data_IF_643863753002
#
_entry.id   IF_643863753002
#
_cell.length_a   1.000
_cell.length_b   1.000
_cell.length_c   1.000
_cell.angle_alpha   90.00
_cell.angle_beta   90.00
_cell.angle_gamma   90.00
#
_symmetry.space_group_name_H-M   'P 1'
#
loop_
_entity.id
_entity.type
_entity.pdbx_description
1 polymer ?
#
# COMPACT_ATOMS: atom_id res chain seq x y z
N UNK A 1 -13.45 14.57 31.14
CA UNK A 1 -13.66 13.24 30.10
C UNK A 1 -13.02 11.55 30.89
N UNK A 2 -13.74 10.65 31.15
CA UNK A 2 -13.20 9.69 31.94
C UNK A 2 -12.01 9.10 31.27
N UNK A 3 -11.05 8.55 31.64
CA UNK A 3 -9.82 7.59 30.99
C UNK A 3 -10.34 6.48 30.26
N UNK A 4 -12.07 6.09 30.69
CA UNK A 4 -12.29 4.83 29.75
C UNK A 4 -12.57 5.44 28.07
N UNK A 5 -13.52 6.37 28.76
CA UNK A 5 -14.15 7.43 27.55
C UNK A 5 -13.01 7.73 26.28
N UNK A 6 -11.79 8.11 26.73
CA UNK A 6 -10.38 8.73 25.93
C UNK A 6 -9.69 7.56 25.17
N UNK A 7 -10.15 6.58 25.93
CA UNK A 7 -9.22 4.81 25.46
C UNK A 7 -10.14 4.55 24.35
N UNK A 8 -11.75 4.55 24.25
CA UNK A 8 -12.93 4.00 23.75
C UNK A 8 -12.98 4.89 22.45
N UNK A 9 -12.42 6.20 22.77
CA UNK A 9 -13.05 7.20 21.40
C UNK A 9 -11.36 7.20 20.86
N UNK A 10 -9.93 7.04 21.43
CA UNK A 10 -8.70 6.77 20.85
C UNK A 10 -8.41 5.57 20.08
N UNK A 11 -8.78 4.89 20.82
CA UNK A 11 -9.19 3.15 20.26
C UNK A 11 -10.00 3.01 19.00
N UNK A 12 -11.04 3.67 18.90
CA UNK A 12 -12.04 3.58 17.39
C UNK A 12 -11.07 4.26 16.76
N UNK A 13 -10.90 5.62 16.46
CA UNK A 13 -10.00 6.34 15.86
C UNK A 13 -8.92 5.78 15.26
N UNK A 14 -8.32 5.48 16.18
CA UNK A 14 -6.91 4.54 15.83
C UNK A 14 -7.14 2.87 14.45
N UNK A 15 -8.56 2.32 14.83
CA UNK A 15 -8.89 1.43 14.20
C UNK A 15 -9.81 1.79 12.82
N UNK A 16 -10.35 2.88 12.82
CA UNK A 16 -10.40 3.53 11.75
C UNK A 16 -9.58 3.73 10.58
N UNK A 17 -8.83 4.32 11.32
CA UNK A 17 -7.67 4.95 10.48
C UNK A 17 -6.90 3.86 9.65
N UNK A 18 -6.70 2.82 10.61
CA UNK A 18 -5.43 1.38 9.73
C UNK A 18 -6.40 1.21 9.08
N UNK A 19 -8.22 0.57 9.26
CA UNK A 19 -8.39 0.17 8.71
C UNK A 19 -8.80 0.52 6.89
N UNK A 20 -9.19 1.61 6.83
CA UNK A 20 -9.12 2.83 6.17
C UNK A 20 -8.38 2.68 5.43
N UNK A 21 -6.54 3.00 5.23
CA UNK A 21 -5.18 3.14 5.09
C UNK A 21 -5.36 1.28 4.32
N UNK A 22 -5.66 0.18 5.20
CA UNK A 22 -5.29 -0.94 4.71
C UNK A 22 -6.82 -1.47 3.37
N UNK A 23 -7.60 -1.17 3.73
CA UNK A 23 -8.59 -1.25 2.47
C UNK A 23 -8.15 -0.76 1.37
N UNK A 24 -7.60 0.83 1.45
CA UNK A 24 -6.56 1.30 0.16
C UNK A 24 -6.15 0.65 -0.59
N UNK A 25 -5.29 -0.01 0.22
CA UNK A 25 -4.37 -0.24 -0.14
C UNK A 25 -4.16 -2.38 -0.82
N UNK A 26 -5.57 -2.63 -0.08
CA UNK A 26 -5.75 -3.95 -0.78
C UNK A 26 -6.18 -3.76 -2.06
N UNK A 27 -7.01 -2.66 -2.09
CA UNK A 27 -8.09 -2.11 -3.26
C UNK A 27 -7.20 -1.88 -4.82
N UNK A 28 -6.01 -0.98 -4.08
CA UNK A 28 -4.51 -0.70 -5.15
C UNK A 28 -4.42 -2.30 -5.62
N UNK A 29 -3.62 -3.30 -4.42
CA UNK A 29 -3.04 -4.70 -4.98
C UNK A 29 -3.95 -5.71 -5.58
N UNK A 30 -5.55 -5.73 -5.61
CA UNK A 30 -6.10 -6.98 -5.73
C UNK A 30 -7.11 -6.27 -6.52
N UNK A 31 -7.87 -5.22 -6.71
CA UNK A 31 -8.54 -4.68 -7.74
C UNK A 31 -7.86 -4.01 -8.74
N UNK A 32 -7.53 -2.89 -8.13
CA UNK A 32 -7.08 -1.76 -9.12
C UNK A 32 -5.88 -2.19 -9.97
N UNK A 33 -4.84 -3.08 -9.97
CA UNK A 33 -3.73 -3.70 -10.42
C UNK A 33 -3.62 -5.01 -11.57
N UNK A 34 -4.29 -5.54 -10.91
CA UNK A 34 -4.88 -6.77 -11.71
C UNK A 34 -5.84 -6.16 -13.02
N UNK A 35 -6.49 -5.56 -12.67
CA UNK A 35 -7.68 -5.12 -13.77
C UNK A 35 -6.97 -3.79 -14.91
N UNK A 36 -6.26 -3.12 -14.45
CA UNK A 36 -4.91 -2.30 -15.03
C UNK A 36 -4.17 -3.51 -16.04
N UNK A 37 -3.51 -4.13 -15.07
CA UNK A 37 -2.57 -5.51 -15.97
C UNK A 37 -3.58 -6.58 -16.81
N UNK A 38 -4.81 -6.43 -16.90
CA UNK A 38 -5.51 -7.21 -17.45
C UNK A 38 -6.26 -7.05 -18.60
N UNK A 39 -6.19 -5.06 -18.67
CA UNK A 39 -6.54 -4.81 -19.93
C UNK A 39 -6.18 -4.49 -21.13
N UNK A 40 -6.24 -5.40 -21.86
CA UNK A 40 -6.77 -5.59 -22.86
C UNK A 40 -7.86 -6.59 -23.32
N UNK A 41 -8.79 -5.89 -24.05
CA UNK A 41 -10.19 -7.13 -24.28
C UNK A 41 -9.87 -8.56 -25.40
N UNK A 42 -9.73 -9.47 -24.63
CA UNK A 42 -9.29 -11.14 -25.01
C UNK A 42 -10.04 -10.50 -26.60
N UNK A 43 -9.18 -10.23 -27.83
CA UNK A 43 -9.91 -10.53 -29.15
C UNK A 43 -10.80 -12.01 -29.02
N UNK A 44 -12.00 -12.38 -28.76
CA UNK A 44 -12.76 -13.37 -28.33
C UNK A 44 -12.77 -14.41 -29.61
N UNK A 45 -11.89 -15.15 -28.75
CA UNK A 45 -11.83 -16.69 -29.54
C UNK A 45 -12.35 -17.58 -28.46
N UNK A 46 -14.09 -17.75 -28.45
CA UNK A 46 -14.01 -19.33 -27.50
C UNK A 46 -13.22 -20.13 -27.16
N UNK A 47 -13.43 -19.73 -25.49
CA UNK A 47 -13.94 -21.10 -24.96
C UNK A 47 -14.23 -21.00 -23.25
N UNK A 48 -15.26 -21.21 -22.47
CA UNK A 48 -15.27 -20.66 -20.82
C UNK A 48 -14.33 -21.93 -20.38
N UNK A 49 -13.51 -21.76 -19.04
CA UNK A 49 -12.95 -22.23 -17.93
C UNK A 49 -13.16 -21.13 -17.00
N UNK A 50 -13.78 -21.62 -16.08
CA UNK A 50 -14.07 -20.41 -14.60
C UNK A 50 -12.98 -20.56 -13.73
N UNK A 51 -12.05 -20.96 -13.97
CA UNK A 51 -10.98 -21.38 -12.66
C UNK A 51 -9.94 -20.97 -12.57
N UNK A 52 -8.92 -21.02 -13.55
CA UNK A 52 -7.79 -20.72 -13.76
C UNK A 52 -7.31 -19.27 -14.82
N UNK A 53 -6.91 -18.38 -14.57
CA UNK A 53 -6.24 -17.52 -15.57
C UNK A 53 -4.72 -17.97 -15.53
N UNK A 54 -4.93 -18.13 -17.12
CA UNK A 54 -3.58 -18.44 -17.05
C UNK A 54 -2.40 -17.39 -17.69
N UNK A 55 -1.54 -17.45 -16.87
CA UNK A 55 -0.43 -16.28 -16.61
C UNK A 55 -0.13 -16.27 -18.22
N UNK A 56 -0.67 -15.24 -19.25
CA UNK A 56 0.15 -15.26 -20.67
C UNK A 56 1.39 -14.61 -20.63
N UNK A 57 2.44 -14.44 -21.25
CA UNK A 57 3.74 -14.00 -20.44
C UNK A 57 3.74 -13.20 -21.60
N UNK A 58 3.02 -12.25 -21.78
CA UNK A 58 3.11 -10.71 -22.24
C UNK A 58 2.09 -9.68 -21.64
N UNK A 59 2.55 -8.61 -21.09
CA UNK A 59 1.95 -7.76 -20.88
C UNK A 59 1.04 -6.84 -21.70
N UNK A 60 0.17 -6.76 -22.13
CA UNK A 60 -1.21 -6.15 -22.76
C UNK A 60 -0.88 -4.45 -22.84
N UNK A 61 -0.29 -4.04 -22.01
CA UNK A 61 -0.21 -2.89 -21.56
C UNK A 61 0.82 -2.05 -22.02
N UNK A 62 1.36 -1.51 -23.01
CA UNK A 62 2.95 -0.93 -23.41
C UNK A 62 3.31 -0.01 -22.22
N UNK A 63 4.44 -0.55 -22.07
CA UNK A 63 5.26 -0.14 -21.04
C UNK A 63 5.48 1.42 -20.20
N UNK A 64 5.06 2.39 -21.15
CA UNK A 64 4.31 4.06 -21.26
C UNK A 64 3.17 3.98 -20.38
N UNK A 65 2.41 2.89 -20.59
CA UNK A 65 0.98 3.18 -20.71
C UNK A 65 0.77 2.75 -18.66
N UNK A 66 1.78 1.83 -18.46
CA UNK A 66 2.06 0.95 -17.42
C UNK A 66 2.36 2.19 -16.17
N UNK A 67 3.02 2.62 -16.60
CA UNK A 67 4.33 3.91 -15.44
C UNK A 67 3.31 4.71 -15.11
N UNK A 68 2.64 5.48 -16.34
CA UNK A 68 1.37 6.44 -16.17
C UNK A 68 0.78 6.25 -15.02
N UNK A 69 0.02 5.05 -15.40
CA UNK A 69 -1.34 4.43 -13.98
C UNK A 69 -1.28 4.37 -13.33
N UNK A 70 0.53 3.82 -13.16
CA UNK A 70 0.98 3.71 -11.86
C UNK A 70 1.26 5.27 -10.99
N UNK A 71 1.62 6.03 -11.93
CA UNK A 71 2.29 7.58 -11.28
C UNK A 71 0.87 7.98 -10.82
N UNK A 72 -0.14 7.86 -11.23
CA UNK A 72 -1.42 7.97 -11.18
C UNK A 72 -2.00 7.90 -9.89
N UNK A 73 -1.83 6.26 -9.26
CA UNK A 73 -2.61 5.77 -7.97
C UNK A 73 -1.83 6.38 -7.53
N UNK A 74 -0.23 6.53 -7.51
CA UNK A 74 0.88 7.26 -6.76
C UNK A 74 0.44 8.50 -5.87
N UNK A 75 0.19 9.23 -6.89
CA UNK A 75 -0.01 10.53 -6.69
C UNK A 75 -1.66 11.09 -5.97
N UNK A 76 -2.45 9.96 -5.93
CA UNK A 76 -3.42 9.93 -4.92
C UNK A 76 -3.49 9.39 -4.08
N UNK A 77 -2.86 8.29 -3.27
CA UNK A 77 -2.25 7.76 -1.54
C UNK A 77 -1.08 8.15 -1.57
N UNK A 78 0.01 8.99 -2.09
CA UNK A 78 1.44 9.51 -1.53
C UNK A 78 1.14 10.26 0.01
N UNK A 79 -0.03 11.29 -0.38
CA UNK A 79 -0.88 12.15 0.75
C UNK A 79 -1.35 11.53 2.01
N UNK A 80 -1.66 10.73 1.69
CA UNK A 80 -3.29 9.60 2.83
C UNK A 80 -2.08 8.84 3.87
N UNK A 81 -1.26 8.61 3.08
CA UNK A 81 -0.28 7.31 3.60
C UNK A 81 0.34 8.07 4.99
N UNK A 82 1.17 9.01 5.36
CA UNK A 82 1.89 9.88 6.34
C UNK A 82 0.36 10.24 6.80
N UNK A 83 -0.21 10.80 6.76
CA UNK A 83 -1.51 11.44 7.56
C UNK A 83 -2.19 10.27 8.68
N UNK A 84 -2.49 8.96 7.49
CA UNK A 84 -2.90 7.92 8.70
C UNK A 84 -1.98 7.48 9.62
N UNK A 85 -0.60 7.28 9.34
CA UNK A 85 0.35 6.71 10.37
C UNK A 85 0.49 7.67 11.20
N UNK A 86 0.64 9.01 11.01
CA UNK A 86 0.38 9.85 12.24
C UNK A 86 -0.73 9.24 13.29
N UNK A 87 -2.27 10.02 12.70
CA UNK A 87 -3.63 9.89 13.32
C UNK A 87 -3.32 8.39 14.09
N UNK A 88 -3.58 7.68 13.35
CA UNK A 88 -3.37 6.20 13.89
C UNK A 88 -2.53 5.76 15.23
N UNK A 89 -1.54 6.21 14.90
CA UNK A 89 -0.08 6.16 15.92
C UNK A 89 -0.49 7.13 17.14
N UNK A 90 -0.44 8.50 17.14
CA UNK A 90 -1.28 9.08 18.35
C UNK A 90 -2.41 8.48 18.95
N UNK A 91 -3.44 8.10 17.79
CA UNK A 91 -4.57 7.00 18.39
C UNK A 91 -4.20 6.11 19.84
N UNK A 92 -3.98 5.38 19.05
CA UNK A 92 -3.36 4.30 19.84
C UNK A 92 -2.23 4.10 20.76
N UNK A 93 -1.39 4.97 20.29
CA UNK A 93 -0.53 5.61 21.72
C UNK A 93 -1.38 6.35 22.80
N UNK A 94 -2.20 7.06 22.54
CA UNK A 94 -3.40 8.10 23.44
C UNK A 94 -4.03 7.01 24.02
N UNK A 95 -4.27 5.87 23.40
CA UNK A 95 -5.33 4.67 24.30
C UNK A 95 -4.48 4.16 25.25
N UNK A 96 -2.73 3.51 24.77
CA UNK A 96 -2.37 2.92 25.07
C UNK A 96 -1.88 3.48 26.42
N UNK A 97 -1.55 4.64 26.78
CA UNK A 97 -1.48 5.71 27.61
C UNK A 97 -2.49 5.70 28.67
N UNK A 98 -3.74 6.08 28.83
CA UNK A 98 -4.96 5.81 29.67
C UNK A 98 -5.50 4.64 29.93
N UNK A 99 -5.00 3.44 28.90
CA UNK A 99 -4.90 2.03 29.42
C UNK A 99 -4.37 1.79 30.85
N UNK A 100 -5.08 1.14 31.79
CA UNK A 100 -4.85 0.50 32.96
C UNK A 100 -3.43 0.07 32.91
N UNK A 101 -2.27 0.32 33.73
CA UNK A 101 -1.40 -0.08 34.01
C UNK A 101 -1.03 -1.31 33.68
N UNK A 102 0.38 -1.78 32.83
CA UNK A 102 0.89 -3.36 32.83
C UNK A 102 -0.98 -4.33 32.44
N UNK A 103 -2.08 -3.71 31.86
CA UNK A 103 -2.95 -4.75 31.60
C UNK A 103 -2.79 -4.80 30.14
N UNK A 104 -3.62 -6.01 29.32
CA UNK A 104 -3.16 -6.65 28.13
C UNK A 104 -3.66 -5.52 27.42
N UNK A 105 -4.95 -4.44 27.61
CA UNK A 105 -5.37 -3.55 26.58
C UNK A 105 -4.44 -2.72 26.35
N UNK A 106 -3.52 -2.42 26.97
CA UNK A 106 -2.07 -1.63 27.15
C UNK A 106 -1.14 -1.78 26.28
N UNK A 107 -0.55 -2.93 26.50
CA UNK A 107 0.35 -3.31 25.35
C UNK A 107 -0.24 -3.88 24.03
N UNK A 108 -1.19 -4.30 23.84
CA UNK A 108 -2.12 -4.14 22.30
C UNK A 108 -2.42 -3.39 21.51
N UNK A 109 -2.88 -1.95 22.11
CA UNK A 109 -2.76 -0.74 21.42
C UNK A 109 -1.16 -0.39 21.81
N UNK A 110 -0.63 -0.53 22.29
CA UNK A 110 1.31 0.02 21.83
C UNK A 110 1.61 -0.97 20.67
N UNK A 111 1.03 -2.22 20.53
CA UNK A 111 1.82 -2.91 19.53
C UNK A 111 1.03 -2.58 18.24
N UNK A 112 -0.29 -1.95 18.25
CA UNK A 112 -0.87 -1.11 17.04
C UNK A 112 -0.27 0.24 16.89
N UNK A 113 -0.26 1.16 17.84
CA UNK A 113 0.65 2.22 17.52
C UNK A 113 2.01 1.98 17.01
N UNK A 114 2.62 1.10 17.22
CA UNK A 114 3.69 0.48 16.81
C UNK A 114 3.93 0.16 15.51
N UNK A 115 3.18 -1.01 15.04
CA UNK A 115 2.77 -1.24 13.71
C UNK A 115 2.40 0.07 13.08
N UNK A 116 1.45 1.08 13.03
CA UNK A 116 1.01 2.03 12.92
C UNK A 116 2.37 3.08 11.96
N UNK A 117 2.83 3.33 12.99
CA UNK A 117 4.48 4.25 13.23
C UNK A 117 5.27 3.26 11.89
N UNK A 118 5.27 2.34 12.13
CA UNK A 118 6.34 1.52 11.16
C UNK A 118 6.02 1.24 9.84
N UNK A 119 4.48 1.54 9.55
CA UNK A 119 4.65 1.41 7.72
C UNK A 119 5.93 2.82 7.42
N UNK A 120 5.79 3.72 8.38
CA UNK A 120 6.78 4.95 7.38
C UNK A 120 8.13 4.23 7.25
N UNK A 121 8.83 3.73 8.19
CA UNK A 121 10.13 3.41 8.11
C UNK A 121 10.31 3.05 6.79
N UNK A 122 9.49 1.30 6.92
CA UNK A 122 9.27 0.56 5.63
C UNK A 122 9.01 1.24 4.42
N UNK A 123 8.34 2.28 4.52
CA UNK A 123 8.30 2.52 2.63
C UNK A 123 9.25 3.34 2.38
N UNK A 124 10.02 4.21 3.47
CA UNK A 124 11.09 5.26 3.31
C UNK A 124 12.19 4.05 2.72
N UNK A 125 12.61 3.09 3.55
CA UNK A 125 13.89 2.01 3.06
C UNK A 125 13.71 0.85 2.28
N UNK A 126 12.11 0.44 1.36
CA UNK A 126 12.08 -0.28 0.65
C UNK A 126 11.20 0.13 -0.35
N UNK A 127 10.56 0.94 -0.34
CA UNK A 127 9.59 1.62 -1.59
C UNK A 127 10.29 2.98 -2.11
N UNK A 128 11.02 3.39 -1.20
CA UNK A 128 11.15 4.94 -2.13
C UNK A 128 11.97 4.63 -3.49
N UNK A 129 13.06 3.39 -3.13
CA UNK A 129 14.24 2.78 -4.59
C UNK A 129 13.03 2.80 -6.03
N UNK A 130 12.00 1.92 -5.62
CA UNK A 130 11.59 1.21 -6.43
C UNK A 130 10.46 2.45 -7.18
N UNK A 131 10.02 3.15 -6.18
CA UNK A 131 8.95 4.82 -6.60
C UNK A 131 9.57 5.63 -7.93
N UNK A 132 10.58 6.09 -7.17
CA UNK A 132 11.58 6.71 -8.05
C UNK A 132 12.42 6.35 -9.22
N UNK A 133 12.44 4.71 -9.44
CA UNK A 133 12.93 4.53 -10.64
C UNK A 133 11.92 4.63 -11.53
N UNK A 134 10.35 3.83 -11.19
CA UNK A 134 9.11 4.06 -11.87
C UNK A 134 8.52 5.37 -12.47
N UNK A 135 9.01 6.32 -11.53
CA UNK A 135 9.04 7.72 -11.66
C UNK A 135 10.05 8.11 -12.73
N UNK A 136 11.60 7.56 -12.41
CA UNK A 136 12.30 8.43 -13.73
C UNK A 136 11.56 7.59 -15.29
N UNK A 137 11.64 6.19 -15.31
CA UNK A 137 10.87 5.55 -16.31
C UNK A 137 10.04 6.34 -17.07
N UNK A 138 8.81 6.57 -16.60
CA UNK A 138 7.38 7.08 -16.71
C UNK A 138 8.10 8.39 -16.89
N UNK A 139 8.46 9.57 -16.77
CA UNK A 139 9.04 11.07 -17.03
C UNK A 139 9.95 11.12 -18.58
N UNK A 140 11.25 10.16 -18.54
CA UNK A 140 11.75 9.94 -19.70
C UNK A 140 10.77 8.86 -21.01
N UNK A 141 10.04 8.55 -20.53
CA UNK A 141 9.01 8.34 -21.96
C UNK A 141 8.20 9.28 -22.35
N UNK A 142 7.94 10.60 -21.78
CA UNK A 142 6.92 11.41 -21.67
C UNK A 142 7.94 12.83 -22.90
N UNK A 143 9.50 13.19 -22.08
CA UNK A 143 10.33 13.90 -22.77
C UNK A 143 10.61 14.16 -24.17
N UNK A 144 10.09 13.01 -24.92
CA UNK A 144 10.38 12.87 -26.60
C UNK A 144 11.57 12.69 -26.66
N UNK A 145 12.59 11.61 -25.54
CA UNK A 145 13.77 11.13 -25.69
C UNK A 145 13.99 9.99 -26.39
N UNK A 146 13.92 9.69 -27.92
CA UNK A 146 14.23 9.18 -28.75
C UNK A 146 15.85 8.93 -28.77
N UNK A 147 16.36 7.99 -28.59
CA UNK A 147 17.26 7.01 -29.11
C UNK A 147 18.71 6.45 -28.45
N UNK A 148 18.94 7.53 -26.82
CA UNK A 148 19.71 7.03 -25.80
C UNK A 148 19.28 7.10 -24.28
N UNK A 149 18.58 7.94 -24.29
CA UNK A 149 17.82 8.19 -22.59
C UNK A 149 17.33 6.82 -22.92
N UNK A 150 16.89 6.29 -23.26
CA UNK A 150 15.23 5.22 -23.21
C UNK A 150 16.43 4.02 -23.36
N UNK A 151 17.83 3.88 -23.51
CA UNK A 151 18.39 2.83 -23.18
C UNK A 151 19.30 3.06 -22.05
N UNK A 152 19.79 4.04 -21.49
CA UNK A 152 20.20 4.19 -20.25
C UNK A 152 19.22 4.30 -19.19
N UNK A 153 17.89 4.46 -19.23
CA UNK A 153 16.62 3.68 -18.58
C UNK A 153 16.37 2.65 -18.43
N UNK A 154 17.33 1.59 -18.74
CA UNK A 154 17.47 0.35 -18.09
C UNK A 154 18.49 0.10 -17.17
N UNK A 155 18.08 1.13 -15.97
CA UNK A 155 18.59 0.91 -14.83
C UNK A 155 18.21 -0.67 -14.41
N UNK A 156 19.50 -1.66 -13.80
CA UNK A 156 19.49 -3.10 -13.60
C UNK A 156 18.81 -3.78 -14.37
N UNK A 157 18.40 -3.56 -15.58
CA UNK A 157 17.91 -4.34 -16.44
C UNK A 157 17.02 -5.30 -16.55
N UNK A 158 15.71 -4.63 -15.48
CA UNK A 158 14.54 -5.17 -14.97
C UNK A 158 13.47 -4.21 -15.68
N UNK A 159 12.74 -5.35 -16.03
CA UNK A 159 11.44 -4.59 -17.04
C UNK A 159 10.37 -3.73 -15.91
N UNK A 160 9.88 -2.57 -16.73
CA UNK A 160 8.59 -1.76 -16.03
C UNK A 160 7.48 -2.44 -15.06
N UNK A 161 7.27 -3.89 -15.96
CA UNK A 161 5.93 -4.73 -15.62
C UNK A 161 6.64 -5.56 -13.92
N UNK A 162 8.21 -5.81 -14.44
CA UNK A 162 8.98 -6.07 -12.86
C UNK A 162 8.66 -5.39 -11.61
N UNK A 163 9.33 -3.76 -11.92
CA UNK A 163 8.97 -3.22 -11.07
C UNK A 163 7.80 -2.54 -10.48
N UNK A 164 6.98 -2.70 -11.12
CA UNK A 164 5.39 -2.70 -10.97
C UNK A 164 5.24 -3.92 -9.76
N UNK A 165 5.59 -5.04 -9.87
CA UNK A 165 5.17 -6.57 -9.38
C UNK A 165 5.78 -5.96 -8.23
N UNK A 166 7.07 -5.69 -7.96
CA UNK A 166 8.03 -5.66 -6.93
C UNK A 166 7.37 -4.19 -6.27
N UNK A 167 6.69 -3.11 -6.69
CA UNK A 167 5.71 -1.82 -5.96
C UNK A 167 4.57 -2.92 -5.04
N UNK A 168 4.07 -3.88 -6.11
CA UNK A 168 2.97 -4.50 -5.47
C UNK A 168 3.06 -5.45 -4.34
N UNK A 169 4.29 -6.37 -4.65
CA UNK A 169 4.20 -6.93 -3.41
C UNK A 169 4.77 -6.03 -2.20
N UNK A 170 5.97 -4.99 -2.22
CA UNK A 170 5.81 -4.11 -0.70
C UNK A 170 4.55 -3.33 -0.32
N UNK A 171 4.13 -2.56 -1.44
CA UNK A 171 2.51 -2.11 -1.00
C UNK A 171 1.38 -3.47 -0.06
N UNK A 172 1.62 -4.54 -0.85
CA UNK A 172 0.65 -5.57 0.13
C UNK A 172 1.90 -6.14 1.60
N UNK A 173 2.87 -6.29 1.42
CA UNK A 173 3.58 -5.76 2.94
C UNK A 173 3.56 -4.63 3.76
N UNK A 174 3.33 -3.67 3.46
CA UNK A 174 2.87 -2.53 3.98
C UNK A 174 1.42 -2.30 4.37
N UNK A 175 0.68 -2.67 3.80
CA UNK A 175 -1.19 -2.91 3.99
C UNK A 175 -1.14 -4.01 5.41
N UNK A 176 -0.30 -5.24 4.99
CA UNK A 176 0.01 -6.29 6.05
C UNK A 176 0.25 -5.44 7.73
N UNK A 177 1.10 -4.98 7.28
CA UNK A 177 1.82 -4.07 9.20
C UNK A 177 0.47 -3.13 9.43
N UNK A 178 -0.47 -2.79 8.59
CA UNK A 178 -1.85 -1.65 9.44
C UNK A 178 -2.21 -2.22 9.53
N UNK A 179 -2.93 -4.06 8.97
CA UNK A 179 -3.46 -5.16 9.35
C UNK A 179 -2.90 -5.68 10.80
N UNK A 180 -2.11 -5.58 10.93
CA UNK A 180 -1.51 -6.41 12.69
C UNK A 180 -2.21 -4.68 13.66
N UNK A 181 -1.99 -3.51 12.94
CA UNK A 181 -2.49 -2.90 13.51
C UNK A 181 -3.65 -2.40 13.91
N UNK A 182 -4.91 -3.00 13.04
CA UNK A 182 -6.07 -3.10 12.90
C UNK A 182 -6.76 -3.99 13.86
N UNK A 183 -5.97 -5.58 13.59
CA UNK A 183 -6.08 -6.65 15.11
C UNK A 183 -5.86 -6.24 15.99
N UNK A 184 -4.52 -5.88 16.17
CA UNK A 184 -4.42 -5.67 17.87
C UNK A 184 -5.48 -4.69 18.46
N UNK A 185 -5.59 -3.44 17.84
CA UNK A 185 -6.70 -2.37 17.93
C UNK A 185 -8.04 -2.95 18.94
N UNK A 186 -8.42 -3.71 17.54
CA UNK A 186 -9.85 -4.66 17.93
C UNK A 186 -9.73 -5.66 19.08
N UNK A 187 -8.61 -6.42 19.06
CA UNK A 187 -8.56 -6.69 20.17
C UNK A 187 -8.11 -5.71 21.61
N UNK A 188 -7.50 -4.84 21.52
CA UNK A 188 -7.50 -4.08 23.04
C UNK A 188 -8.85 -3.64 23.21
N UNK A 189 -10.09 -3.20 22.13
CA UNK A 189 -10.98 -2.25 22.39
C UNK A 189 -12.16 -3.52 22.99
N UNK A 190 -12.11 -4.54 22.82
CA UNK A 190 -12.75 -5.74 23.25
C UNK A 190 -12.57 -6.20 24.86
N UNK A 191 -11.61 -5.56 25.04
CA UNK A 191 -11.19 -6.11 26.58
C UNK A 191 -12.08 -4.82 27.57
#
# INVERSE_FOLDING_TARGET
>A
MDPADIVKIAGTAGIISTTTFWSMNFTINYVTFPALLLGDVPKTTSSPSPFLIPSTSSPSSPSPFLTRQWQEVYWRGHRWGPASAILSGVAFATASWFSGQKSNQQYLYATAAVAAVSVVPWTLAVMVPVNDELHRRGDAQVGGGGTEAGKEAKGDGRDVLDLVRDWLLYNNVRASIALVGTVAGVMAYLQ
#
